data_IF_259529848077
#
_entry.id   IF_259529848077
#
_cell.length_a   1.000
_cell.length_b   1.000
_cell.length_c   1.000
_cell.angle_alpha   90.00
_cell.angle_beta   90.00
_cell.angle_gamma   90.00
#
_symmetry.space_group_name_H-M   'P 1'
#
loop_
_entity.id
_entity.type
_entity.pdbx_description
1 polymer ?
#
# COMPACT_ATOMS: atom_id res chain seq x y z
N UNK A 1 17.78 -1.68 1.22
CA UNK A 1 16.54 -2.65 0.77
C UNK A 1 15.29 -1.62 1.24
N UNK A 2 14.82 -1.53 0.21
CA UNK A 2 13.43 -0.62 0.74
C UNK A 2 12.61 -1.55 1.08
N UNK A 3 12.04 -1.06 2.72
CA UNK A 3 10.83 -1.64 2.77
C UNK A 3 9.68 -1.23 2.28
N UNK A 4 8.86 -2.51 1.69
CA UNK A 4 7.76 -2.47 0.84
C UNK A 4 6.80 -1.35 1.55
N UNK A 5 6.85 0.14 1.27
CA UNK A 5 5.94 1.20 1.80
C UNK A 5 4.38 0.47 1.69
N UNK A 6 3.61 0.64 2.79
CA UNK A 6 2.10 0.71 2.34
C UNK A 6 1.59 0.94 1.28
N UNK A 7 0.71 0.21 0.22
CA UNK A 7 0.20 0.93 -0.93
C UNK A 7 -0.85 2.04 -0.70
N UNK A 8 -0.93 2.76 -1.19
CA UNK A 8 -1.72 3.85 -1.28
C UNK A 8 -2.97 3.46 -1.86
N UNK A 9 -4.21 4.00 -1.40
CA UNK A 9 -5.50 3.43 -2.01
C UNK A 9 -5.77 4.46 -3.82
N UNK A 10 -6.28 3.99 -4.21
CA UNK A 10 -6.44 4.48 -5.66
C UNK A 10 -7.34 5.76 -5.34
N UNK A 11 -7.43 6.50 -5.79
CA UNK A 11 -8.03 8.53 -5.51
C UNK A 11 -9.51 8.10 -6.33
N UNK A 12 -10.60 8.75 -6.22
CA UNK A 12 -11.87 8.43 -6.52
C UNK A 12 -12.35 8.75 -8.22
N UNK A 13 -10.72 9.36 -8.81
CA UNK A 13 -10.77 9.38 -10.32
C UNK A 13 -10.14 8.55 -11.21
N UNK A 14 -9.48 8.05 -10.56
CA UNK A 14 -8.36 6.60 -10.92
C UNK A 14 -9.47 5.10 -10.69
N UNK A 15 -10.03 5.14 -9.64
CA UNK A 15 -11.64 4.34 -10.17
C UNK A 15 -12.55 4.63 -11.08
N UNK A 16 -12.42 4.79 -12.18
CA UNK A 16 -13.92 4.45 -13.27
C UNK A 16 -15.29 4.41 -13.02
N UNK A 17 -15.37 3.49 -11.65
CA UNK A 17 -16.64 3.20 -11.11
C UNK A 17 -17.58 2.55 -12.01
N UNK A 18 -17.41 1.87 -13.34
CA UNK A 18 -18.20 2.13 -14.58
C UNK A 18 -18.06 0.77 -14.88
N UNK A 19 -17.12 -0.25 -14.32
CA UNK A 19 -16.52 -1.51 -14.94
C UNK A 19 -14.93 -1.53 -15.86
N UNK A 20 -14.41 -0.60 -15.88
CA UNK A 20 -13.06 -0.42 -16.28
C UNK A 20 -12.21 -1.74 -15.98
N UNK A 21 -12.21 -2.74 -16.79
CA UNK A 21 -11.15 -3.79 -16.78
C UNK A 21 -9.35 -3.54 -17.01
N UNK A 22 -8.72 -3.54 -16.11
CA UNK A 22 -8.45 -4.47 -14.62
C UNK A 22 -8.75 -3.11 -13.83
N UNK A 23 -9.84 -4.04 -12.87
CA UNK A 23 -9.88 -2.74 -11.85
C UNK A 23 -8.84 -2.40 -10.82
N UNK A 24 -8.53 -1.11 -11.02
CA UNK A 24 -7.52 -0.12 -9.63
C UNK A 24 -7.61 -0.98 -8.69
N UNK A 25 -8.52 -0.94 -7.79
CA UNK A 25 -8.73 -1.98 -6.54
C UNK A 25 -8.56 -3.53 -6.54
N UNK A 26 -8.19 -4.45 -7.45
CA UNK A 26 -8.07 -5.69 -7.92
C UNK A 26 -6.11 -5.16 -7.16
N UNK A 27 -5.85 -4.86 -8.04
CA UNK A 27 -4.02 -4.33 -7.75
C UNK A 27 -3.80 -3.65 -6.21
N UNK A 28 -4.63 -2.78 -6.13
CA UNK A 28 -4.30 -2.37 -4.59
C UNK A 28 -4.56 -3.26 -3.77
N UNK A 29 -5.39 -4.29 -3.53
CA UNK A 29 -5.59 -5.33 -2.71
C UNK A 29 -4.37 -6.46 -2.53
N UNK A 30 -4.37 -6.98 -3.70
CA UNK A 30 -3.25 -7.65 -3.58
C UNK A 30 -1.88 -7.39 -3.05
N UNK A 31 -1.57 -6.00 -3.60
CA UNK A 31 -0.89 -5.72 -3.24
C UNK A 31 -0.35 -5.41 -1.28
N UNK A 32 -1.99 -4.75 -0.91
CA UNK A 32 -1.86 -4.81 0.42
C UNK A 32 -2.27 -5.78 1.40
N UNK A 33 -2.70 -7.00 0.46
CA UNK A 33 -2.43 -8.32 1.13
C UNK A 33 -0.87 -8.63 1.50
N UNK A 34 0.17 -8.84 0.10
CA UNK A 34 1.48 -8.61 0.16
C UNK A 34 2.01 -8.08 1.32
N UNK A 35 1.96 -6.88 1.11
CA UNK A 35 2.37 -5.94 2.43
C UNK A 35 1.70 -6.37 4.11
N UNK A 36 0.86 -6.75 4.31
CA UNK A 36 0.14 -7.03 5.23
C UNK A 36 0.92 -8.52 5.74
N UNK A 37 1.15 -9.55 4.88
CA UNK A 37 1.69 -10.67 5.20
C UNK A 37 3.51 -10.36 5.58
N UNK A 38 3.91 -9.06 4.86
CA UNK A 38 5.50 -8.80 5.20
C UNK A 38 5.28 -8.16 6.58
N UNK A 39 4.55 -7.06 6.61
CA UNK A 39 4.68 -6.58 7.66
C UNK A 39 4.16 -7.49 8.98
N UNK A 40 3.44 -8.65 8.84
CA UNK A 40 3.15 -9.65 9.84
C UNK A 40 4.51 -10.42 10.33
N UNK A 41 5.30 -10.57 8.90
CA UNK A 41 6.53 -11.37 9.54
C UNK A 41 7.49 -9.85 9.58
N UNK A 42 7.55 -8.77 9.60
CA UNK A 42 8.34 -7.55 9.90
C UNK A 42 7.98 -6.94 11.11
N UNK A 43 6.55 -7.56 11.49
CA UNK A 43 6.04 -6.44 13.23
C UNK A 43 6.91 -7.30 14.57
N UNK A 44 6.96 -8.14 14.41
CA UNK A 44 8.28 -8.96 15.06
C UNK A 44 9.49 -8.09 15.45
N UNK A 45 9.84 -6.96 14.29
CA UNK A 45 11.27 -6.52 14.05
C UNK A 45 11.36 -4.99 13.83
N UNK A 46 9.78 -4.46 13.00
CA UNK A 46 10.44 -3.12 12.57
C UNK A 46 9.37 -2.23 12.71
N UNK A 47 8.82 -1.24 13.96
CA UNK A 47 7.59 -0.49 14.11
C UNK A 47 8.13 1.18 12.97
N UNK A 48 9.17 0.70 12.24
CA UNK A 48 9.74 1.87 11.98
C UNK A 48 9.90 2.44 10.41
N UNK A 49 8.68 2.45 9.63
CA UNK A 49 8.57 3.41 8.49
C UNK A 49 7.60 4.66 8.58
N UNK A 50 6.91 4.83 8.85
CA UNK A 50 6.21 5.98 8.44
C UNK A 50 6.67 7.59 9.76
N UNK A 51 7.95 8.23 9.65
CA UNK A 51 8.41 9.51 9.86
C UNK A 51 9.55 9.49 9.16
N UNK A 52 8.98 9.91 7.66
CA UNK A 52 10.17 10.63 7.07
C UNK A 52 9.30 11.90 5.80
N UNK A 53 9.27 12.86 6.61
CA UNK A 53 8.74 14.22 5.48
C UNK A 53 8.87 15.55 6.26
N UNK A 54 10.24 16.08 6.53
CA UNK A 54 10.63 17.77 7.06
C UNK A 54 9.67 18.62 8.35
N UNK A 55 10.39 18.15 9.01
CA UNK A 55 10.46 19.58 10.11
C UNK A 55 11.55 20.49 9.33
N UNK A 56 11.50 21.82 8.83
CA UNK A 56 11.85 22.62 8.32
C UNK A 56 11.63 24.41 8.96
#
# INVERSE_FOLDING_TARGET
MSNPERPTPPGDYECCESGCEPCVWDTYYAELNAWQAKQAATTKTEESASNDETRS
#
